data_IF_802366983283
#
_entry.id   IF_802366983283
#
_cell.length_a   1.000
_cell.length_b   1.000
_cell.length_c   1.000
_cell.angle_alpha   90.00
_cell.angle_beta   90.00
_cell.angle_gamma   90.00
#
_symmetry.space_group_name_H-M   'P 1'
#
loop_
_entity.id
_entity.type
_entity.pdbx_description
1 polymer ?
#
# COMPACT_ATOMS: atom_id res chain seq x y z
N UNK A 1 -13.32 0.75 12.03
CA UNK A 1 -12.76 0.77 11.08
C UNK A 1 -11.44 1.27 10.88
N UNK A 2 -10.46 0.69 9.87
CA UNK A 2 -8.80 1.68 9.71
C UNK A 2 -9.34 2.29 9.09
N UNK A 3 -7.94 3.03 10.03
CA UNK A 3 -7.86 4.31 8.78
C UNK A 3 -6.02 4.06 8.41
N UNK A 4 -6.38 4.78 7.02
CA UNK A 4 -5.55 4.29 5.98
C UNK A 4 -5.12 5.81 5.50
N UNK A 5 -3.50 5.93 4.92
CA UNK A 5 -3.08 6.66 4.32
C UNK A 5 -3.03 6.60 3.20
N UNK A 6 -3.91 7.63 2.07
CA UNK A 6 -3.75 6.79 0.86
C UNK A 6 -3.45 8.22 0.55
N UNK A 7 -2.69 8.08 -1.12
CA UNK A 7 -1.90 9.20 -2.06
C UNK A 7 -2.02 8.46 -3.35
N UNK A 8 -2.23 9.03 -4.51
CA UNK A 8 -2.44 9.01 -5.88
C UNK A 8 -1.38 8.89 -6.50
N UNK A 9 -0.43 8.47 -7.17
CA UNK A 9 0.84 8.50 -8.36
C UNK A 9 -0.01 9.39 -9.30
N UNK A 10 -0.97 9.42 -10.22
CA UNK A 10 -1.20 10.69 -10.66
C UNK A 10 -1.53 12.16 -10.39
N UNK A 11 -2.06 13.08 -10.55
CA UNK A 11 -2.00 13.86 -10.52
C UNK A 11 -3.53 14.00 -9.38
N UNK A 12 -4.58 13.19 -10.62
CA UNK A 12 -5.89 12.62 -10.11
C UNK A 12 -6.51 11.85 -10.05
N UNK A 13 -7.04 11.07 -9.40
CA UNK A 13 -7.66 9.58 -9.41
C UNK A 13 -8.71 9.54 -8.68
N UNK A 14 -9.86 8.78 -9.20
CA UNK A 14 -11.39 8.82 -8.53
C UNK A 14 -11.68 7.32 -8.63
N UNK A 15 -11.81 6.56 -7.30
CA UNK A 15 -12.19 5.10 -7.10
C UNK A 15 -12.58 5.62 -6.00
N UNK A 16 -13.63 4.16 -5.78
CA UNK A 16 -14.66 4.28 -4.81
C UNK A 16 -15.35 5.58 -4.26
N UNK A 17 -15.92 6.54 -5.40
CA UNK A 17 -16.46 7.43 -5.22
C UNK A 17 -15.61 8.57 -4.59
N UNK A 18 -14.74 8.46 -4.46
CA UNK A 18 -13.48 9.54 -3.63
C UNK A 18 -12.37 9.71 -5.07
N UNK A 19 -12.49 11.27 -4.66
CA UNK A 19 -11.06 11.45 -5.43
C UNK A 19 -9.95 12.04 -5.29
N UNK A 20 -8.59 11.51 -4.97
CA UNK A 20 -7.12 11.26 -4.64
C UNK A 20 -6.23 11.77 -5.73
N UNK A 21 -5.63 12.43 -4.63
CA UNK A 21 -4.71 13.13 -5.37
C UNK A 21 -3.08 12.72 -4.95
N UNK A 22 -2.21 13.71 -5.35
CA UNK A 22 -0.79 13.26 -5.12
C UNK A 22 -0.70 13.32 -3.59
N UNK A 23 -1.28 14.49 -2.59
CA UNK A 23 -1.20 14.61 -1.58
C UNK A 23 -1.76 13.64 -0.19
N UNK A 24 -0.81 13.08 -0.02
CA UNK A 24 -0.99 11.69 1.15
C UNK A 24 -1.83 12.59 2.15
N UNK A 25 -3.10 11.65 2.20
CA UNK A 25 -4.69 11.92 3.39
C UNK A 25 -4.89 10.56 4.09
N UNK A 26 -5.07 10.86 5.40
CA UNK A 26 -5.52 9.55 6.24
C UNK A 26 -7.23 9.69 5.96
N UNK A 27 -8.13 8.31 5.92
CA UNK A 27 -8.88 8.24 5.56
C UNK A 27 -9.36 7.06 6.36
N UNK A 28 -10.26 7.24 6.96
CA UNK A 28 -11.46 6.38 7.60
C UNK A 28 -12.27 5.40 6.40
N UNK A 29 -11.43 3.74 5.87
CA UNK A 29 -12.17 3.17 5.44
C UNK A 29 -12.51 1.75 5.60
N UNK A 30 -13.66 1.09 5.21
CA UNK A 30 -13.87 -0.14 5.71
C UNK A 30 -13.14 -1.23 4.91
N UNK A 31 -13.01 -1.95 5.58
CA UNK A 31 -11.69 -3.52 5.18
C UNK A 31 -12.11 -3.65 3.64
N UNK A 32 -13.46 -3.48 3.25
CA UNK A 32 -13.97 -4.14 1.86
C UNK A 32 -13.20 -3.39 1.25
N UNK A 33 -13.32 -1.95 1.38
CA UNK A 33 -12.79 -0.61 0.71
C UNK A 33 -11.54 -0.63 0.95
N UNK A 34 -10.79 -0.70 1.62
CA UNK A 34 -9.59 -0.68 1.90
C UNK A 34 -8.33 -2.06 1.22
N UNK A 35 -9.03 -3.53 1.02
CA UNK A 35 -8.73 -4.33 -0.04
C UNK A 35 -8.58 -3.46 -1.29
N UNK A 36 -9.74 -3.14 -1.93
CA UNK A 36 -10.02 -2.48 -3.21
C UNK A 36 -8.89 -1.75 -3.61
N UNK A 37 -8.74 -0.45 -2.45
CA UNK A 37 -7.35 0.59 -2.57
C UNK A 37 -6.11 0.32 -2.70
N UNK A 38 -6.19 -1.35 -1.80
CA UNK A 38 -4.81 -2.09 -1.89
C UNK A 38 -4.67 -2.60 -3.06
N UNK A 39 -5.24 -3.29 -3.72
CA UNK A 39 -5.47 -3.77 -5.05
C UNK A 39 -5.13 -2.81 -6.47
N UNK A 40 -5.45 -1.42 -6.48
CA UNK A 40 -4.90 -0.39 -7.56
C UNK A 40 -3.83 0.22 -7.44
N UNK A 41 -2.78 -0.44 -8.51
CA UNK A 41 -1.59 0.04 -8.85
C UNK A 41 -1.44 1.48 -8.83
N UNK A 42 -2.11 2.15 -9.12
CA UNK A 42 -2.01 3.68 -9.10
C UNK A 42 -2.26 4.47 -7.95
N UNK A 43 -2.14 3.86 -6.48
CA UNK A 43 -2.96 4.05 -5.33
C UNK A 43 -1.72 4.00 -4.46
N UNK A 44 -1.04 4.65 -3.52
CA UNK A 44 -0.07 4.45 -2.53
C UNK A 44 -0.82 4.36 -1.10
N UNK A 45 -1.20 3.17 -0.64
CA UNK A 45 -1.92 2.77 0.43
C UNK A 45 -1.23 2.37 1.40
N UNK A 46 -1.58 3.19 2.70
CA UNK A 46 -0.55 3.07 3.93
C UNK A 46 -1.15 2.80 5.30
N UNK A 47 -1.34 1.39 5.55
CA UNK A 47 -2.33 1.07 6.77
C UNK A 47 -1.94 1.38 7.81
N UNK A 48 -2.48 2.78 8.40
CA UNK A 48 -1.98 2.74 9.87
C UNK A 48 -2.64 2.02 10.94
N UNK A 49 -2.20 0.93 11.02
CA UNK A 49 -2.28 0.34 12.42
C UNK A 49 -1.91 0.61 13.64
N UNK A 50 -2.22 0.72 14.47
CA UNK A 50 -1.01 0.56 15.82
C UNK A 50 -0.38 -0.98 15.67
N UNK A 51 0.78 -0.27 15.31
CA UNK A 51 1.83 -1.76 15.56
C UNK A 51 1.50 -2.85 15.39
N UNK A 52 1.20 -3.50 13.89
CA UNK A 52 2.06 -4.99 13.78
C UNK A 52 3.09 -4.79 12.85
N UNK A 53 4.40 -4.85 13.23
CA UNK A 53 5.24 -5.69 12.70
C UNK A 53 5.20 -6.29 11.37
N UNK A 54 5.79 -5.74 9.81
CA UNK A 54 5.88 -6.75 9.10
C UNK A 54 7.37 -6.33 8.33
N UNK A 55 8.08 -6.89 9.11
CA UNK A 55 9.60 -7.68 8.73
C UNK A 55 9.10 -8.41 7.60
N UNK A 56 9.54 -8.62 6.32
CA UNK A 56 9.98 -9.48 5.09
C UNK A 56 10.05 -8.91 3.80
N UNK A 57 11.23 -7.99 4.01
CA UNK A 57 11.86 -8.43 2.90
C UNK A 57 13.21 -8.46 3.13
N UNK A 58 14.10 -9.74 3.47
CA UNK A 58 14.74 -10.56 2.23
C UNK A 58 14.94 -11.89 2.54
N UNK A 59 14.52 -12.22 1.75
CA UNK A 59 14.61 -14.03 1.92
C UNK A 59 14.57 -14.34 0.49
N UNK A 60 15.88 -15.03 0.10
CA UNK A 60 15.99 -16.71 -1.05
C UNK A 60 16.18 -14.93 -1.92
N UNK A 61 17.50 -15.95 -2.89
CA UNK A 61 18.59 -17.11 -2.97
C UNK A 61 19.41 -17.09 -4.23
N UNK A 62 20.50 -17.01 -4.18
CA UNK A 62 21.39 -18.01 -4.88
C UNK A 62 22.82 -17.94 -4.46
N UNK A 63 23.39 -19.48 -3.70
CA UNK A 63 24.36 -19.81 -3.90
C UNK A 63 25.27 -20.17 -5.29
N UNK A 64 25.71 -20.11 -5.64
CA UNK A 64 26.95 -21.04 -6.31
C UNK A 64 28.63 -20.49 -6.05
N UNK A 65 29.27 -21.19 -5.60
CA UNK A 65 30.79 -21.09 -5.44
C UNK A 65 30.97 -22.44 -6.49
N UNK A 66 31.96 -20.87 -7.75
CA UNK A 66 32.40 -21.74 -8.56
C UNK A 66 33.94 -22.06 -8.31
N UNK A 67 34.16 -23.53 -8.41
CA UNK A 67 35.11 -24.23 -8.41
C UNK A 67 35.95 -24.18 -9.74
N UNK A 68 36.43 -23.22 -10.12
CA UNK A 68 37.66 -23.81 -11.05
C UNK A 68 39.42 -23.42 -10.77
#
# INVERSE_FOLDING_TARGET
>A
MPNAKVSSRPERFRRAGMEFTREARVVAVDEKTLKVLQEEPMLAVEVLKEKEDKKEKEGLSCTARSTT
#
